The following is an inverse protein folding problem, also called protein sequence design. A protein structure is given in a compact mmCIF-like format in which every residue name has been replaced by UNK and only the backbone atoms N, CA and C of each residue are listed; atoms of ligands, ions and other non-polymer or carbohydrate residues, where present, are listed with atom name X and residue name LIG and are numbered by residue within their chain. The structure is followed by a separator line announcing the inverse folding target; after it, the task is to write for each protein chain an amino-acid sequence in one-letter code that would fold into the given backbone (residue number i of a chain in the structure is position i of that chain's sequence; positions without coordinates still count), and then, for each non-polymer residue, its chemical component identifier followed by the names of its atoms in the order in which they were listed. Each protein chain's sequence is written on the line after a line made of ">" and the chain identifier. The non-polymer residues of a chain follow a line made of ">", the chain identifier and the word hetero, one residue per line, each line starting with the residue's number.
data_IF_949106432044
#
_entry.id   IF_949106432044
#
_cell.length_a   1.000
_cell.length_b   1.000
_cell.length_c   1.000
_cell.angle_alpha   90.00
_cell.angle_beta   90.00
_cell.angle_gamma   90.00
#
_symmetry.space_group_name_H-M   'P 1'
#
loop_
_entity.id
_entity.type
_entity.pdbx_description
1 polymer ?
#
# COMPACT_ATOMS: atom_id res chain seq x y z
N UNK A 1 -10.89 -0.07 -11.53
CA UNK A 1 -10.63 0.64 -10.43
C UNK A 1 -9.89 2.14 -10.96
N UNK A 2 -10.18 3.43 -10.49
CA UNK A 2 -9.25 4.10 -10.46
C UNK A 2 -7.98 4.10 -9.31
N UNK A 3 -6.60 4.66 -9.56
CA UNK A 3 -5.40 4.54 -8.85
C UNK A 3 -4.95 5.95 -8.96
N UNK A 4 -4.73 6.56 -8.35
CA UNK A 4 -3.76 7.93 -8.00
C UNK A 4 -2.28 8.10 -7.84
N UNK A 5 -1.62 8.60 -8.38
CA UNK A 5 -0.30 8.62 -8.12
C UNK A 5 0.52 10.24 -8.33
N UNK A 6 1.02 10.53 -6.91
CA UNK A 6 1.67 11.46 -6.38
C UNK A 6 3.24 11.48 -6.28
N UNK A 7 3.73 11.91 -7.25
CA UNK A 7 5.37 11.91 -7.57
C UNK A 7 5.87 13.32 -6.89
N UNK A 8 6.76 13.08 -6.53
CA UNK A 8 7.61 14.27 -5.87
C UNK A 8 9.12 13.70 -5.43
N UNK A 9 9.96 15.16 -4.79
CA UNK A 9 11.37 14.67 -4.44
C UNK A 9 11.64 13.09 -3.75
N UNK A 10 10.61 13.35 -2.73
CA UNK A 10 10.97 12.15 -1.81
C UNK A 10 10.52 10.81 -2.34
N UNK A 11 10.08 11.14 -3.38
CA UNK A 11 9.46 9.65 -4.24
C UNK A 11 8.00 9.40 -4.94
N UNK A 12 7.41 8.69 -4.84
CA UNK A 12 5.69 8.09 -5.11
C UNK A 12 5.06 7.72 -4.37
N UNK A 13 4.09 8.42 -3.89
CA UNK A 13 2.99 8.06 -3.29
C UNK A 13 1.32 7.83 -4.33
N UNK A 14 1.04 6.37 -3.65
CA UNK A 14 -0.26 5.56 -4.31
C UNK A 14 -1.39 5.49 -3.24
N UNK A 15 -2.31 6.32 -3.98
CA UNK A 15 -3.69 6.17 -3.58
C UNK A 15 -4.75 5.52 -4.85
N UNK A 16 -5.08 4.06 -3.76
CA UNK A 16 -6.11 3.32 -4.50
C UNK A 16 -7.20 3.12 -3.37
N UNK A 17 -8.17 2.64 -4.54
CA UNK A 17 -9.40 2.09 -4.49
C UNK A 17 -9.82 0.91 -3.11
N UNK A 18 -9.74 -0.47 -4.04
CA UNK A 18 -9.48 -1.66 -3.47
C UNK A 18 -8.60 -2.59 -4.21
N UNK A 19 -7.88 -2.18 -4.79
CA UNK A 19 -6.62 -2.66 -5.29
C UNK A 19 -6.94 -4.46 -6.38
N UNK A 20 -7.45 -4.54 -6.76
CA UNK A 20 -8.33 -5.44 -7.37
C UNK A 20 -7.38 -6.24 -8.05
N UNK A 21 -6.64 -5.48 -9.10
CA UNK A 21 -5.21 -6.17 -9.47
C UNK A 21 -4.71 -6.70 -9.05
N UNK A 22 -4.59 -6.44 -7.14
CA UNK A 22 -3.07 -6.64 -6.37
C UNK A 22 -2.25 -5.24 -6.68
N UNK A 23 -2.26 -5.05 -4.83
CA UNK A 23 -1.07 -4.39 -4.63
C UNK A 23 0.55 -3.93 -4.89
N UNK A 24 0.82 -4.63 -5.18
CA UNK A 24 2.05 -5.07 -5.79
C UNK A 24 2.61 -4.79 -7.29
N UNK A 25 1.21 -5.29 -8.12
CA UNK A 25 1.16 -4.96 -9.45
C UNK A 25 0.74 -3.32 -9.85
N UNK A 26 0.21 -2.69 -8.95
CA UNK A 26 -0.13 -1.63 -9.16
C UNK A 26 1.28 -0.52 -8.58
N UNK A 27 1.93 -1.10 -7.63
CA UNK A 27 2.94 -0.43 -7.39
C UNK A 27 3.99 -0.55 -8.43
N UNK A 28 4.24 -1.75 -8.90
CA UNK A 28 5.30 -1.94 -10.31
C UNK A 28 4.76 -1.21 -11.32
N UNK A 29 3.90 -0.76 -12.01
CA UNK A 29 3.10 -0.02 -13.04
C UNK A 29 3.23 1.51 -12.29
N UNK A 30 3.09 2.01 -11.19
CA UNK A 30 3.19 3.25 -10.32
C UNK A 30 4.86 3.66 -10.57
N UNK A 31 5.67 2.72 -10.19
CA UNK A 31 7.39 2.80 -10.87
C UNK A 31 7.32 2.96 -12.43
N UNK A 32 7.16 2.34 -13.03
CA UNK A 32 7.41 2.34 -14.58
C UNK A 32 6.63 3.54 -15.53
N UNK A 33 5.40 3.71 -14.99
CA UNK A 33 5.12 5.27 -15.25
C UNK A 33 5.92 6.45 -14.84
N UNK A 34 6.22 6.74 -13.62
CA UNK A 34 6.67 7.48 -13.04
C UNK A 34 8.54 7.49 -12.94
N UNK A 35 9.37 6.81 -13.52
CA UNK A 35 10.81 6.10 -13.67
C UNK A 35 11.20 5.96 -12.65
N UNK A 36 10.49 5.75 -11.30
CA UNK A 36 10.98 5.93 -9.97
C UNK A 36 10.34 4.59 -9.37
N UNK A 37 11.65 4.08 -8.77
CA UNK A 37 11.86 2.62 -8.12
C UNK A 37 11.23 3.47 -6.11
N UNK A 38 11.53 4.52 -5.82
CA UNK A 38 11.32 4.82 -4.53
C UNK A 38 9.96 5.28 -4.04
N UNK A 39 9.00 3.91 -3.71
CA UNK A 39 7.57 4.04 -3.25
C UNK A 39 7.84 4.28 -1.51
N UNK A 40 7.44 5.56 -1.56
CA UNK A 40 7.12 5.95 0.11
C UNK A 40 6.27 5.65 0.78
N UNK A 41 5.01 5.61 0.05
CA UNK A 41 3.55 5.44 0.51
C UNK A 41 2.65 4.89 -0.27
N UNK A 42 1.74 4.23 0.51
CA UNK A 42 0.59 3.84 0.02
C UNK A 42 -0.60 3.97 0.56
N UNK A 43 -1.42 3.78 0.05
CA UNK A 43 -3.11 4.59 1.30
C UNK A 43 -4.27 3.56 0.25
N UNK A 44 -4.72 3.00 0.82
CA UNK A 44 -5.95 1.94 0.30
C UNK A 44 -6.39 0.60 0.80
N UNK A 45 -7.40 0.51 -0.18
CA UNK A 45 -7.41 -1.01 0.43
C UNK A 45 -7.05 -2.14 -0.74
N UNK A 46 -6.47 -2.86 -0.31
CA UNK A 46 -5.71 -3.96 -0.36
C UNK A 46 -6.56 -5.46 -1.56
N UNK A 47 -7.86 -5.44 -1.03
CA UNK A 47 -8.72 -6.65 -1.41
C UNK A 47 -8.22 -7.55 -0.72
N UNK A 48 -7.49 -7.51 0.55
CA UNK A 48 -7.10 -8.85 1.17
C UNK A 48 -7.95 -8.81 2.74
N UNK A 49 -8.53 -10.17 2.75
CA UNK A 49 -9.42 -10.19 4.32
C UNK A 49 -9.09 -11.58 4.92
N UNK A 50 -8.09 -12.65 4.85
CA UNK A 50 -7.57 -13.11 5.18
C UNK A 50 -6.29 -13.39 5.13
N UNK A 51 -5.66 -14.11 6.30
CA UNK A 51 -4.14 -14.72 6.32
C UNK A 51 -3.87 -16.10 5.80
N UNK A 52 -2.83 -15.43 5.18
CA UNK A 52 -2.84 -16.72 4.00
C UNK A 52 -1.47 -15.95 3.40
N UNK A 53 -0.70 -17.63 2.24
CA UNK A 53 0.26 -16.98 1.86
C UNK A 53 0.47 -15.89 0.58
N UNK A 54 -0.67 -15.29 -0.12
CA UNK A 54 -0.64 -14.09 -0.94
C UNK A 54 -0.65 -12.79 0.52
N UNK A 55 -0.79 -13.04 1.48
CA UNK A 55 -0.36 -11.76 2.49
C UNK A 55 1.21 -11.86 2.42
N UNK A 56 1.59 -13.04 2.59
CA UNK A 56 2.93 -13.33 3.36
C UNK A 56 4.05 -12.81 2.16
N UNK A 57 3.45 -12.95 0.68
CA UNK A 57 4.29 -12.37 -0.51
C UNK A 57 4.07 -10.78 -0.19
N UNK A 58 3.00 -10.53 -0.36
CA UNK A 58 2.92 -9.36 -0.14
C UNK A 58 3.47 -8.61 0.73
N UNK A 59 3.80 -8.49 2.04
CA UNK A 59 4.58 -8.22 3.23
C UNK A 59 5.95 -8.57 2.69
N UNK A 60 6.21 -9.28 1.88
CA UNK A 60 7.46 -9.54 1.96
C UNK A 60 7.88 -8.34 0.72
N UNK A 61 6.99 -8.62 -0.16
CA UNK A 61 7.11 -7.09 -1.99
C UNK A 61 7.18 -6.29 -0.91
N UNK A 62 6.66 -5.18 -0.12
CA UNK A 62 6.17 -4.33 0.47
C UNK A 62 7.69 -3.91 1.35
N UNK A 63 8.37 -5.05 1.98
CA UNK A 63 9.98 -4.95 2.97
C UNK A 63 10.76 -4.41 1.85
N UNK A 64 10.68 -5.64 0.93
CA UNK A 64 11.75 -5.67 -0.69
C UNK A 64 11.62 -3.90 -1.09
N UNK A 65 10.86 -3.15 -1.05
CA UNK A 65 10.34 -2.13 -1.65
C UNK A 65 10.50 -0.86 -0.56
N UNK A 66 11.20 -1.48 0.37
CA UNK A 66 11.24 -0.08 1.39
C UNK A 66 9.96 0.51 2.07
N UNK A 67 8.48 0.31 1.76
CA UNK A 67 7.49 0.78 1.67
C UNK A 67 7.45 1.60 3.36
N UNK A 68 7.46 2.96 3.38
CA UNK A 68 7.51 2.90 4.78
C UNK A 68 6.10 4.06 5.34
N UNK A 69 4.92 4.41 4.56
CA UNK A 69 4.05 4.70 4.88
C UNK A 69 2.88 4.25 4.42
N UNK A 70 2.71 3.12 5.49
CA UNK A 70 1.50 1.74 4.52
C UNK A 70 -0.08 2.45 5.28
N UNK A 71 -1.06 2.75 4.95
CA UNK A 71 -2.39 2.71 5.15
C UNK A 71 -3.23 2.15 4.48
N UNK A 72 -3.11 0.96 4.75
CA UNK A 72 -4.26 0.08 4.25
C UNK A 72 -5.47 0.34 4.98
N UNK A 73 -6.78 0.28 4.22
CA UNK A 73 -8.45 0.39 4.61
C UNK A 73 -8.95 0.14 3.65
N UNK A 74 -10.34 0.67 4.23
CA UNK A 74 -11.63 -0.09 3.55
C UNK A 74 -11.57 -1.65 2.77
N UNK A 75 -11.36 -2.20 1.92
CA UNK A 75 -11.75 -3.84 1.48
C UNK A 75 -10.19 -4.16 2.01
N UNK A 76 -9.81 -4.35 3.17
CA UNK A 76 -8.54 -4.75 4.11
C UNK A 76 -9.02 -5.09 5.41
N UNK A 77 -8.85 -6.45 5.58
CA UNK A 77 -9.53 -6.97 6.89
C UNK A 77 -8.70 -6.50 8.33
N UNK A 78 -9.18 -6.48 9.32
CA UNK A 78 -7.98 -6.25 10.14
C UNK A 78 -7.27 -7.30 11.04
N UNK A 79 -7.54 -8.34 10.75
CA UNK A 79 -6.25 -9.57 10.69
C UNK A 79 -5.03 -9.52 9.94
N UNK A 80 -5.58 -9.28 8.34
CA UNK A 80 -4.43 -9.05 7.33
C UNK A 80 -3.65 -7.52 7.88
N UNK A 81 -4.22 -6.19 7.78
CA UNK A 81 -3.65 -5.12 8.51
C UNK A 81 -2.29 -5.77 9.89
N UNK A 82 -3.22 -6.44 10.87
CA UNK A 82 -1.98 -7.27 11.75
C UNK A 82 -0.95 -7.67 11.79
N UNK A 83 -1.48 -8.54 10.68
CA UNK A 83 -0.20 -9.42 9.94
C UNK A 83 1.08 -8.65 8.92
N UNK A 84 0.80 -7.45 8.74
CA UNK A 84 1.36 -6.35 7.88
C UNK A 84 2.15 -5.56 9.36
N UNK A 85 1.17 -5.38 9.87
CA UNK A 85 1.62 -4.64 10.66
C UNK A 85 2.71 -5.07 11.77
N UNK A 86 3.35 -6.60 11.71
CA UNK A 86 4.13 -7.28 12.31
C UNK A 86 5.48 -7.42 11.98
N UNK A 87 5.56 -6.99 10.76
CA UNK A 87 6.57 -6.89 9.81
C UNK A 87 7.16 -5.58 8.90
N UNK A 88 5.99 -4.55 8.78
CA UNK A 88 5.88 -3.45 8.64
C UNK A 88 5.06 -2.55 9.49
N UNK A 89 5.13 -1.26 10.10
CA UNK A 89 4.37 -0.57 10.62
C UNK A 89 3.17 -0.20 9.80
N UNK A 90 1.87 -0.07 9.92
CA UNK A 90 0.47 -0.09 9.23
C UNK A 90 -0.10 1.40 10.14
N UNK A 91 -0.34 2.12 9.73
CA UNK A 91 -1.20 3.33 9.82
C UNK A 91 -2.40 3.38 10.06
N UNK A 92 -3.04 3.28 11.31
CA UNK A 92 -4.45 3.54 11.10
C UNK A 92 -5.31 4.09 10.32
N UNK A 93 -6.43 4.05 9.36
CA UNK A 93 -7.17 5.16 8.65
C UNK A 93 -8.65 4.93 9.00
N UNK A 94 -9.22 5.79 9.50
CA UNK A 94 -10.37 6.42 9.59
C UNK A 94 -11.01 7.87 8.48
N UNK A 95 -12.36 7.83 8.97
CA UNK A 95 -13.15 8.80 8.46
C UNK A 95 -12.46 10.05 9.15
N UNK A 96 -12.18 10.90 8.47
CA UNK A 96 -11.07 12.74 8.75
C UNK A 96 -10.20 12.48 9.54
N UNK A 97 -9.25 10.92 8.84
CA UNK A 97 -7.67 11.57 8.70
C UNK A 97 -6.90 12.32 7.87
N UNK A 98 -6.48 13.29 8.36
CA UNK A 98 -5.74 14.05 7.70
C UNK A 98 -4.13 13.88 7.81
N UNK A 99 -3.82 13.71 6.40
CA UNK A 99 -2.27 13.00 6.51
C UNK A 99 -1.27 14.27 5.71
N UNK A 100 -0.02 14.51 6.65
CA UNK A 100 0.85 15.63 5.90
C UNK A 100 2.14 14.99 6.01
N UNK A 101 2.77 14.98 4.40
CA UNK A 101 3.84 14.66 4.26
C UNK A 101 4.81 15.88 3.68
#
# INVERSE_FOLDING_TARGET
>A
MATMIIQNENGIYIITGCSHSGICNIIEYAKEVCKDNRVVGVIGGFHLFKVNEQVDKTVDYLKQNKVKELYPCHCTSFNVKAEIHKALPVKEVGVGLEINW
#
